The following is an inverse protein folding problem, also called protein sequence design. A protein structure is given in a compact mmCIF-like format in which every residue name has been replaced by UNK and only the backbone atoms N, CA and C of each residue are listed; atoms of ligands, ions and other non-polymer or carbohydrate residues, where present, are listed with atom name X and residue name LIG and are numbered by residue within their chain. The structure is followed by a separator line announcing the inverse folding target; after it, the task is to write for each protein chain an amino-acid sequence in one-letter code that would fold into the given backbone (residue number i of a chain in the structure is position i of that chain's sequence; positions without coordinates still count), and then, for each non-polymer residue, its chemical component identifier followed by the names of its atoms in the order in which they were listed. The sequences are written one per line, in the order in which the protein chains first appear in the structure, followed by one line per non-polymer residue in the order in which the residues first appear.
data_IF_366414312485
#
_entry.id   IF_366414312485
#
_cell.length_a   1.000
_cell.length_b   1.000
_cell.length_c   1.000
_cell.angle_alpha   90.00
_cell.angle_beta   90.00
_cell.angle_gamma   90.00
#
_symmetry.space_group_name_H-M   'P 1'
#
loop_
_entity.id
_entity.type
_entity.pdbx_description
1 polymer ?
#
# COMPACT_ATOMS: atom_id res chain seq x y z
N UNK A 1 -6.11 -9.05 -1.65
CA UNK A 1 -5.26 -8.43 -0.42
C UNK A 1 -5.90 -7.45 0.05
N UNK A 2 -6.00 -7.33 1.62
CA UNK A 2 -6.42 -6.22 2.21
C UNK A 2 -6.40 -5.87 3.29
N UNK A 3 -6.33 -4.54 3.57
CA UNK A 3 -6.02 -4.31 4.77
C UNK A 3 -6.98 -4.01 5.87
N UNK A 4 -6.98 -4.93 7.25
CA UNK A 4 -7.59 -5.07 8.27
C UNK A 4 -7.16 -4.52 9.73
N UNK A 5 -8.23 -3.51 9.72
CA UNK A 5 -7.88 -2.97 11.34
C UNK A 5 -8.75 -3.48 12.43
N UNK A 6 -8.05 -3.90 13.15
CA UNK A 6 -8.94 -4.33 14.38
C UNK A 6 -9.44 -3.01 15.06
N UNK A 7 -10.82 -3.18 15.69
CA UNK A 7 -11.29 -1.81 15.90
C UNK A 7 -11.58 -2.16 18.03
N UNK A 8 -10.83 -2.97 18.30
CA UNK A 8 -10.97 -3.14 19.41
C UNK A 8 -10.13 -2.17 20.05
N UNK A 9 -10.27 -1.48 21.47
CA UNK A 9 -9.69 -0.45 22.23
C UNK A 9 -8.61 -0.73 22.88
N UNK A 10 -7.96 -1.76 23.41
CA UNK A 10 -7.19 -1.75 24.62
C UNK A 10 -6.58 -3.10 24.99
N UNK A 11 -6.99 -4.00 23.87
CA UNK A 11 -5.96 -5.11 23.99
C UNK A 11 -5.87 -5.75 22.32
N UNK A 12 -4.62 -6.64 22.22
CA UNK A 12 -4.12 -7.32 20.75
C UNK A 12 -4.78 -8.40 21.00
N UNK A 13 -5.56 -8.85 19.83
CA UNK A 13 -6.51 -10.17 19.06
C UNK A 13 -5.09 -10.86 18.25
N UNK A 14 -4.93 -12.03 18.84
CA UNK A 14 -4.87 -13.06 18.14
C UNK A 14 -5.70 -13.67 16.76
N UNK A 15 -5.62 -13.79 15.98
CA UNK A 15 -5.99 -14.47 15.21
C UNK A 15 -6.05 -15.17 14.25
N UNK A 16 -6.40 -16.21 13.63
CA UNK A 16 -5.72 -17.10 12.84
C UNK A 16 -4.44 -17.38 12.97
N UNK A 17 -3.52 -16.96 13.76
CA UNK A 17 -2.08 -16.66 13.74
C UNK A 17 -1.36 -15.51 13.72
N UNK A 18 -2.59 -14.57 13.17
CA UNK A 18 -2.03 -13.00 13.21
C UNK A 18 -2.61 -12.05 14.47
N UNK A 19 -1.49 -11.54 14.80
CA UNK A 19 -1.61 -10.52 15.92
C UNK A 19 -1.90 -8.71 15.36
N UNK A 20 -3.69 -9.27 15.62
CA UNK A 20 -3.91 -7.83 15.54
C UNK A 20 -3.81 -6.67 16.80
N UNK A 21 -3.30 -5.64 16.44
CA UNK A 21 -3.26 -4.50 17.28
C UNK A 21 -4.05 -3.50 17.50
N UNK A 22 -4.86 -3.45 18.21
CA UNK A 22 -5.59 -2.21 18.32
C UNK A 22 -5.55 -0.91 17.56
N UNK A 23 -6.60 -0.59 16.33
CA UNK A 23 -6.57 0.90 15.43
C UNK A 23 -4.86 0.36 15.01
N UNK A 24 -4.41 -0.50 14.65
CA UNK A 24 -3.31 -0.99 13.46
C UNK A 24 -3.82 -1.71 12.26
N UNK A 25 -3.74 -1.45 11.08
CA UNK A 25 -4.05 -2.01 9.99
C UNK A 25 -2.63 -2.93 9.34
N UNK A 26 -3.43 -4.50 9.20
CA UNK A 26 -2.44 -5.54 9.17
C UNK A 26 -2.78 -5.80 7.40
N UNK A 27 -2.31 -5.93 6.70
CA UNK A 27 -2.16 -6.85 5.37
C UNK A 27 -2.51 -8.04 5.21
N UNK A 28 -3.58 -8.57 4.92
CA UNK A 28 -3.79 -10.03 4.74
C UNK A 28 -3.74 -10.16 3.52
N UNK A 29 -3.18 -11.54 2.84
CA UNK A 29 -3.08 -11.92 1.33
C UNK A 29 -4.17 -12.88 1.15
N UNK A 30 -4.22 -13.51 2.64
CA UNK A 30 -5.32 -15.05 2.72
C UNK A 30 -7.06 -14.76 2.12
N UNK A 31 -7.21 -14.70 1.51
CA UNK A 31 -9.21 -14.41 1.43
C UNK A 31 -10.09 -15.06 2.05
N UNK A 32 -9.80 -16.79 2.44
CA UNK A 32 -9.96 -17.65 3.70
C UNK A 32 -10.60 -16.39 4.94
N UNK A 33 -9.36 -15.80 5.64
CA UNK A 33 -9.17 -15.67 6.64
C UNK A 33 -9.74 -13.95 6.37
N UNK A 34 -10.08 -13.54 5.30
CA UNK A 34 -11.09 -11.52 4.87
C UNK A 34 -11.96 -12.52 4.84
N UNK A 35 -12.34 -13.54 4.43
CA UNK A 35 -13.84 -13.54 4.45
C UNK A 35 -14.46 -13.98 5.73
N UNK A 36 -13.75 -14.87 7.10
CA UNK A 36 -13.93 -14.92 8.07
C UNK A 36 -13.84 -13.50 9.26
N UNK A 37 -13.21 -12.39 8.80
CA UNK A 37 -13.04 -11.49 9.67
C UNK A 37 -13.92 -9.93 8.51
N UNK A 38 -14.53 -10.27 7.67
CA UNK A 38 -15.60 -9.35 6.55
C UNK A 38 -17.20 -10.15 7.56
N UNK A 39 -16.92 -11.48 8.30
CA UNK A 39 -18.02 -11.54 9.44
C UNK A 39 -18.21 -10.95 11.14
N UNK A 40 -17.01 -10.57 11.01
CA UNK A 40 -17.14 -9.84 12.29
C UNK A 40 -16.79 -8.28 12.31
N UNK A 41 -18.04 -8.15 13.18
CA UNK A 41 -17.88 -6.47 13.12
C UNK A 41 -16.76 -5.91 14.02
N UNK A 42 -15.98 -6.41 14.66
CA UNK A 42 -14.76 -5.86 15.53
C UNK A 42 -13.53 -5.37 13.95
N UNK A 43 -13.96 -5.80 13.52
CA UNK A 43 -12.60 -5.43 12.34
C UNK A 43 -13.35 -4.65 10.94
N UNK A 44 -12.31 -3.49 10.82
CA UNK A 44 -12.87 -2.54 9.73
C UNK A 44 -11.81 -3.43 8.79
N UNK A 45 -12.34 -3.71 7.79
CA UNK A 45 -11.69 -4.53 6.10
C UNK A 45 -11.77 -3.54 4.82
N UNK A 46 -10.55 -2.80 4.87
CA UNK A 46 -10.45 -1.54 3.97
C UNK A 46 -9.89 -2.85 2.71
N UNK A 47 -10.58 -3.27 1.63
CA UNK A 47 -9.85 -3.59 0.89
C UNK A 47 -9.30 -2.15 0.06
N UNK A 48 -7.91 -2.52 0.21
CA UNK A 48 -7.53 -1.61 -0.95
C UNK A 48 -7.57 -1.98 -2.31
N UNK A 49 -8.45 -1.78 -2.56
CA UNK A 49 -8.85 -1.45 -3.79
C UNK A 49 -8.08 -0.06 -4.33
N UNK A 50 -6.75 -1.07 -4.35
CA UNK A 50 -5.72 0.11 -5.53
C UNK A 50 -6.50 -0.06 -6.72
N UNK A 51 -6.78 1.58 -7.17
CA UNK A 51 -7.46 2.14 -7.94
C UNK A 51 -6.17 1.51 -8.79
N UNK A 52 -6.09 0.44 -10.16
CA UNK A 52 -4.81 0.54 -10.76
C UNK A 52 -4.67 2.04 -11.21
N UNK A 53 -3.30 2.56 -11.46
CA UNK A 53 -3.08 3.63 -11.77
C UNK A 53 -3.85 3.68 -13.56
N UNK A 54 -4.12 2.53 -14.09
CA UNK A 54 -4.81 2.23 -14.96
C UNK A 54 -6.39 2.99 -14.91
N UNK A 55 -6.99 3.11 -14.13
CA UNK A 55 -8.23 3.50 -13.93
C UNK A 55 -8.41 4.87 -13.78
N UNK A 56 -7.16 5.73 -13.43
CA UNK A 56 -6.92 6.95 -13.27
C UNK A 56 -6.69 7.52 -14.64
N UNK A 57 -7.34 8.66 -14.54
CA UNK A 57 -6.99 9.76 -16.07
C UNK A 57 -5.62 10.14 -16.10
N UNK A 58 -5.24 10.58 -17.26
CA UNK A 58 -4.06 11.10 -17.50
C UNK A 58 -3.33 12.43 -16.80
N UNK A 59 -4.13 12.96 -16.43
CA UNK A 59 -4.50 14.52 -15.59
C UNK A 59 -3.94 13.95 -14.53
N UNK A 60 -4.70 13.02 -12.99
CA UNK A 60 -4.56 12.79 -12.23
C UNK A 60 -2.96 11.18 -12.07
N UNK A 61 -2.76 11.29 -13.15
CA UNK A 61 -1.69 10.15 -12.91
C UNK A 61 -0.13 11.52 -13.22
N UNK A 62 -0.44 12.63 -13.91
CA UNK A 62 0.60 13.21 -13.90
C UNK A 62 0.83 14.44 -12.71
N UNK A 63 -0.47 14.59 -12.36
CA UNK A 63 -0.61 14.68 -10.79
C UNK A 63 -0.23 14.39 -9.87
N UNK A 64 0.13 13.25 -9.19
CA UNK A 64 0.39 11.98 -8.53
C UNK A 64 2.31 12.08 -8.84
N UNK A 65 2.91 11.81 -10.44
CA UNK A 65 4.08 11.97 -10.70
C UNK A 65 4.54 13.52 -10.81
N UNK A 66 4.09 14.66 -10.70
CA UNK A 66 4.83 15.50 -10.15
C UNK A 66 4.54 15.68 -8.85
N UNK A 67 3.96 15.21 -7.86
CA UNK A 67 4.04 15.16 -6.12
C UNK A 67 4.88 14.06 -5.83
N UNK A 68 5.37 13.32 -6.65
CA UNK A 68 6.02 12.32 -6.93
C UNK A 68 7.70 12.67 -7.51
N UNK A 69 7.45 13.84 -7.58
CA UNK A 69 9.32 14.44 -8.21
C UNK A 69 9.47 13.39 -9.44
N UNK A 70 8.88 12.70 -10.11
CA UNK A 70 9.02 12.01 -11.36
C UNK A 70 9.55 12.38 -12.71
N UNK A 71 11.14 12.27 -12.41
CA UNK A 71 11.37 13.08 -13.94
C UNK A 71 10.94 12.91 -15.43
N UNK A 72 10.36 13.39 -16.24
CA UNK A 72 10.09 12.98 -17.19
C UNK A 72 8.68 12.69 -17.68
N UNK A 73 7.96 12.89 -16.59
CA UNK A 73 6.40 12.78 -16.36
C UNK A 73 5.54 13.46 -17.51
N UNK A 74 5.77 14.60 -18.13
CA UNK A 74 5.38 15.62 -18.72
C UNK A 74 5.47 14.94 -20.50
N UNK A 75 6.50 14.33 -21.04
CA UNK A 75 6.58 13.41 -22.04
C UNK A 75 6.35 11.56 -21.53
N UNK A 76 5.60 11.26 -20.73
CA UNK A 76 5.77 10.28 -20.08
C UNK A 76 3.98 9.94 -21.34
N UNK A 77 3.97 8.34 -21.56
CA UNK A 77 2.47 7.90 -22.08
C UNK A 77 1.84 7.47 -20.63
N UNK A 78 -0.05 7.59 -20.73
CA UNK A 78 -0.71 6.82 -19.75
C UNK A 78 0.30 5.62 -19.08
N UNK A 79 0.91 4.40 -19.67
CA UNK A 79 1.52 3.11 -19.42
C UNK A 79 2.59 3.50 -18.67
N UNK A 80 3.57 4.44 -18.82
CA UNK A 80 4.97 4.82 -18.28
C UNK A 80 4.74 5.28 -17.26
N UNK A 81 3.84 6.48 -16.70
CA UNK A 81 2.96 7.12 -15.72
C UNK A 81 3.08 5.90 -14.75
N UNK A 82 1.72 5.15 -15.08
CA UNK A 82 1.45 4.12 -14.02
C UNK A 82 2.76 3.34 -13.79
N UNK A 83 3.90 3.25 -14.55
CA UNK A 83 5.02 2.36 -14.46
C UNK A 83 5.67 2.37 -13.18
N UNK A 84 5.57 3.94 -13.64
CA UNK A 84 6.84 4.99 -12.63
C UNK A 84 6.39 4.91 -11.40
N UNK A 85 5.00 5.27 -10.83
CA UNK A 85 4.04 5.38 -10.06
C UNK A 85 4.00 4.41 -9.33
N UNK A 86 3.98 2.93 -10.29
CA UNK A 86 3.88 2.31 -9.12
C UNK A 86 4.99 1.63 -8.70
N UNK A 87 6.57 1.58 -9.67
CA UNK A 87 7.35 1.59 -9.27
C UNK A 87 7.62 2.54 -8.17
N UNK A 88 7.80 3.29 -7.97
CA UNK A 88 7.75 4.61 -7.15
C UNK A 88 7.41 4.08 -5.40
N UNK A 89 5.61 3.61 -5.58
CA UNK A 89 4.99 3.34 -4.52
C UNK A 89 5.55 1.67 -3.79
N UNK A 90 6.01 0.84 -5.09
CA UNK A 90 6.31 -0.03 -4.46
C UNK A 90 8.11 0.20 -3.76
N UNK A 91 8.40 1.06 -4.19
CA UNK A 91 9.72 1.23 -3.18
C UNK A 91 10.00 1.65 -2.30
N UNK A 92 9.13 2.04 -1.49
CA UNK A 92 8.50 2.05 0.17
C UNK A 92 9.02 0.77 0.83
N UNK A 93 9.18 -0.29 0.57
CA UNK A 93 9.96 -1.43 1.09
C UNK A 93 11.15 -2.12 0.82
N UNK A 94 12.06 -1.33 0.63
CA UNK A 94 13.96 -1.47 0.40
C UNK A 94 14.80 -0.50 0.41
N UNK A 95 15.41 -0.85 2.10
CA UNK A 95 16.33 -0.55 2.74
C UNK A 95 16.71 1.13 1.97
N UNK A 96 16.67 1.91 3.88
CA UNK A 96 17.59 3.03 3.55
C UNK A 96 18.93 1.98 3.77
N UNK A 97 20.01 1.83 2.77
CA UNK A 97 21.07 2.26 2.86
C UNK A 97 21.94 3.20 2.12
N UNK A 98 21.70 4.30 3.13
CA UNK A 98 22.64 5.23 2.93
C UNK A 98 23.68 5.13 4.06
N UNK A 99 24.64 5.27 3.46
CA UNK A 99 26.45 5.43 3.67
C UNK A 99 27.01 4.94 2.84
N UNK A 100 27.69 6.00 1.95
CA UNK A 100 28.90 6.17 1.27
C UNK A 100 29.94 5.59 1.03
N UNK A 101 30.89 5.54 -0.31
CA UNK A 101 31.99 5.38 -0.83
C UNK A 101 32.37 6.58 -0.46
N UNK A 102 34.40 6.60 0.00
CA UNK A 102 35.12 5.61 -0.50
C UNK A 102 36.38 5.62 0.21
N UNK A 103 37.11 4.93 -0.42
CA UNK A 103 38.70 5.03 0.19
C UNK A 103 39.59 4.39 1.30
N UNK A 104 40.30 3.42 0.84
CA UNK A 104 41.89 3.41 1.28
C UNK A 104 41.82 1.85 0.77
#
# INVERSE_FOLDING_TARGET
MAYVTYRGTNASLTLHGIRFEPRVSVLIESESVLKKLRDQSDFEIREEKVVPLEDLTPVQLKDKAKALEVEGFSDMKKPELIKALTALEGKGQSDANTDDPPTT
#
